data_IF_223205683552
#
_entry.id   IF_223205683552
#
_cell.length_a   1.000
_cell.length_b   1.000
_cell.length_c   1.000
_cell.angle_alpha   90.00
_cell.angle_beta   90.00
_cell.angle_gamma   90.00
#
_symmetry.space_group_name_H-M   'P 1'
#
loop_
_entity.id
_entity.type
_entity.pdbx_description
1 polymer ?
#
# COMPACT_ATOMS: atom_id res chain seq x y z
N UNK A 1 -8.45 1.30 3.53
CA UNK A 1 -8.91 -0.22 4.30
C UNK A 1 -10.48 -0.25 4.21
N UNK A 2 -10.68 -1.45 3.27
CA UNK A 2 -12.12 -1.73 3.64
C UNK A 2 -12.55 -2.60 4.70
N UNK A 3 -13.34 -1.79 5.87
CA UNK A 3 -13.83 -2.70 6.80
C UNK A 3 -15.56 -2.34 7.07
N UNK A 4 -16.05 -3.69 7.39
CA UNK A 4 -17.20 -3.71 7.80
C UNK A 4 -17.96 -3.71 8.88
N UNK A 5 -18.83 -2.56 9.21
CA UNK A 5 -19.23 -2.62 10.97
C UNK A 5 -20.56 -2.56 11.06
N UNK A 6 -21.10 -3.12 12.19
CA UNK A 6 -21.98 -3.30 12.29
C UNK A 6 -22.92 -1.94 13.11
N UNK A 7 -23.95 -1.52 12.64
CA UNK A 7 -25.00 -0.32 13.16
C UNK A 7 -26.02 -1.23 13.76
N UNK A 8 -26.42 -1.07 15.20
CA UNK A 8 -27.58 -1.40 15.63
C UNK A 8 -28.51 -0.42 16.31
N UNK A 9 -29.62 -0.58 15.51
CA UNK A 9 -30.36 0.64 16.09
C UNK A 9 -31.79 -0.12 16.40
N UNK A 10 -32.48 0.11 17.52
CA UNK A 10 -33.43 -0.54 18.00
C UNK A 10 -35.22 -0.35 17.24
N UNK A 11 -35.05 0.44 16.57
CA UNK A 11 -35.96 0.52 14.95
C UNK A 11 -36.20 0.01 14.03
N UNK A 12 -34.51 -0.16 13.18
CA UNK A 12 -33.87 -0.28 12.03
C UNK A 12 -33.06 -2.10 12.69
N UNK A 13 -33.09 -2.38 13.37
CA UNK A 13 -32.51 -4.02 13.79
C UNK A 13 -30.50 -3.52 13.37
N UNK A 14 -30.23 -4.36 12.68
CA UNK A 14 -28.92 -4.31 12.92
C UNK A 14 -28.85 -4.25 11.38
N UNK A 15 -27.87 -3.52 10.55
CA UNK A 15 -27.09 -2.97 9.30
C UNK A 15 -25.36 -3.14 9.55
N UNK A 16 -24.96 -4.11 8.19
CA UNK A 16 -23.41 -4.37 8.25
C UNK A 16 -22.98 -3.06 7.04
N UNK A 17 -22.51 -2.22 7.72
CA UNK A 17 -22.29 -1.31 6.83
C UNK A 17 -20.82 -1.39 6.35
N UNK A 18 -20.25 -1.07 5.18
CA UNK A 18 -19.31 -1.27 4.40
C UNK A 18 -18.68 0.27 4.79
N UNK A 19 -17.32 0.18 4.68
CA UNK A 19 -16.20 1.57 5.05
C UNK A 19 -15.51 1.55 4.49
N UNK A 20 -15.75 2.04 2.64
CA UNK A 20 -14.29 2.78 1.73
C UNK A 20 -13.71 3.90 1.76
N UNK A 21 -12.96 3.98 2.00
CA UNK A 21 -11.97 5.44 2.26
C UNK A 21 -12.39 6.55 3.14
N UNK A 22 -12.90 5.91 4.37
CA UNK A 22 -13.69 6.78 5.54
C UNK A 22 -15.27 7.33 5.07
N UNK A 23 -15.57 6.50 3.94
CA UNK A 23 -17.33 6.96 3.60
C UNK A 23 -17.99 5.30 3.91
N UNK A 24 -19.42 5.54 4.46
CA UNK A 24 -20.01 4.80 4.76
C UNK A 24 -20.56 4.18 3.22
N UNK A 25 -21.12 2.82 3.22
CA UNK A 25 -21.70 2.68 1.94
C UNK A 25 -22.47 1.36 3.12
N UNK A 26 -23.91 1.46 2.74
CA UNK A 26 -25.32 0.68 3.44
C UNK A 26 -25.81 -0.36 2.31
N UNK A 27 -26.05 -1.79 2.96
CA UNK A 27 -26.33 -2.80 2.03
C UNK A 27 -27.88 -2.34 1.36
N UNK A 28 -27.22 -2.19 0.55
CA UNK A 28 -28.56 -2.11 -0.50
C UNK A 28 -30.17 -2.72 -0.22
N UNK A 29 -30.66 -3.88 -0.10
CA UNK A 29 -31.61 -4.74 -0.09
C UNK A 29 -31.96 -4.64 1.17
N UNK A 30 -31.16 -4.81 1.86
CA UNK A 30 -31.45 -4.62 3.88
C UNK A 30 -32.02 -3.48 3.94
N UNK A 31 -31.53 -2.22 3.48
CA UNK A 31 -31.85 -0.93 3.56
C UNK A 31 -33.53 -0.70 2.87
N UNK A 32 -33.82 -1.42 1.88
CA UNK A 32 -34.81 -1.28 1.13
C UNK A 32 -36.02 -2.12 1.61
N UNK A 33 -35.87 -3.23 2.87
CA UNK A 33 -36.70 -4.36 2.99
C UNK A 33 -37.01 -3.53 4.57
N UNK A 34 -35.81 -2.66 4.83
CA UNK A 34 -36.49 -2.15 6.05
C UNK A 34 -37.27 -0.84 6.49
N UNK A 35 -36.97 -0.68 5.12
CA UNK A 35 -38.03 0.52 4.79
C UNK A 35 -39.45 0.32 4.03
N UNK A 36 -39.83 -0.49 3.90
CA UNK A 36 -41.14 -1.20 3.44
C UNK A 36 -41.81 -1.40 2.24
N UNK A 37 -40.58 -1.45 1.51
CA UNK A 37 -40.37 -1.66 -0.32
C UNK A 37 -40.59 -3.32 -0.51
N UNK A 38 -41.85 -3.47 -1.28
CA UNK A 38 -42.31 -4.78 -1.71
C UNK A 38 -41.53 -5.36 -2.72
N UNK A 39 -41.09 -4.73 -3.53
CA UNK A 39 -39.86 -5.00 -4.23
C UNK A 39 -38.62 -4.51 -3.97
N UNK A 40 -37.91 -4.52 -2.78
CA UNK A 40 -36.50 -4.02 -2.57
C UNK A 40 -35.28 -3.86 -4.18
N UNK A 41 -35.37 -4.73 -4.99
CA UNK A 41 -34.74 -4.29 -6.59
C UNK A 41 -35.20 -3.32 -7.26
N UNK A 42 -35.93 -3.70 -7.14
CA UNK A 42 -36.54 -2.38 -7.67
C UNK A 42 -36.79 -1.06 -7.82
N UNK A 43 -37.43 -0.86 -6.12
CA UNK A 43 -36.81 -0.19 -5.74
C UNK A 43 -35.50 0.34 -5.58
N UNK A 44 -34.18 0.20 -5.33
CA UNK A 44 -33.40 0.06 -5.51
C UNK A 44 -32.76 0.85 -6.91
N UNK A 45 -33.58 -0.29 -8.03
CA UNK A 45 -32.93 0.60 -9.24
C UNK A 45 -33.85 1.92 -9.73
N UNK A 46 -34.48 1.98 -9.10
CA UNK A 46 -35.55 3.62 -9.50
C UNK A 46 -35.38 4.21 -8.71
N UNK A 47 -34.82 4.33 -7.36
CA UNK A 47 -34.21 5.65 -6.68
C UNK A 47 -32.32 6.31 -6.25
N UNK A 48 -31.68 4.96 -6.62
CA UNK A 48 -30.75 5.02 -6.09
C UNK A 48 -29.22 4.90 -7.47
N UNK A 49 -28.51 5.95 -7.55
CA UNK A 49 -27.79 6.47 -8.98
C UNK A 49 -26.01 5.51 -8.60
N UNK A 50 -25.69 5.50 -7.14
CA UNK A 50 -24.54 4.90 -7.05
C UNK A 50 -24.48 3.53 -6.29
N UNK A 51 -23.74 2.07 -6.58
CA UNK A 51 -23.56 1.22 -5.76
C UNK A 51 -22.39 0.61 -5.58
N UNK A 52 -21.80 0.73 -5.09
CA UNK A 52 -20.48 -0.73 -4.84
C UNK A 52 -20.71 -2.16 -4.91
N UNK A 53 -19.97 -3.07 -5.21
CA UNK A 53 -20.37 -4.54 -4.97
C UNK A 53 -19.24 -4.76 -4.03
N UNK A 54 -19.66 -5.66 -2.90
CA UNK A 54 -18.21 -6.58 -1.99
C UNK A 54 -19.01 -7.59 -1.46
N UNK A 55 -17.99 -8.25 -1.61
CA UNK A 55 -18.03 -10.25 -0.89
C UNK A 55 -17.90 -10.04 0.16
N UNK A 56 -18.83 -10.26 1.09
CA UNK A 56 -19.03 -10.42 2.80
C UNK A 56 -19.45 -12.07 2.80
N UNK A 57 -18.30 -12.22 3.63
CA UNK A 57 -19.05 -13.58 4.36
C UNK A 57 -20.78 -13.83 5.64
N UNK A 58 -21.03 -14.32 4.64
CA UNK A 58 -22.73 -14.25 5.89
C UNK A 58 -22.82 -15.49 6.10
N UNK A 59 -23.42 -16.24 6.88
CA UNK A 59 -24.50 -17.48 7.43
C UNK A 59 -24.30 -18.74 6.32
N UNK A 60 -24.38 -18.00 5.15
CA UNK A 60 -24.78 -18.84 3.90
C UNK A 60 -23.53 -19.20 3.48
N UNK A 61 -22.76 -18.37 3.49
CA UNK A 61 -21.25 -18.72 2.71
C UNK A 61 -20.73 -17.21 2.12
N UNK A 62 -19.48 -16.79 1.58
CA UNK A 62 -19.28 -15.72 1.04
C UNK A 62 -20.48 -15.55 -0.32
N UNK A 63 -21.03 -14.11 -0.13
CA UNK A 63 -21.78 -13.66 -1.26
C UNK A 63 -21.47 -12.25 -1.39
N UNK A 64 -21.88 -12.43 -2.70
CA UNK A 64 -21.94 -10.57 -3.28
C UNK A 64 -22.56 -9.65 -2.83
N UNK A 65 -23.01 -8.50 -2.46
CA UNK A 65 -23.98 -8.02 -1.65
C UNK A 65 -23.30 -6.48 -2.30
N UNK A 66 -24.61 -5.70 -2.60
CA UNK A 66 -24.59 -4.50 -3.14
C UNK A 66 -24.72 -3.61 -2.27
N UNK A 67 -23.81 -2.09 -2.13
CA UNK A 67 -23.90 -1.30 -1.38
C UNK A 67 -24.30 -0.21 -1.74
N UNK A 68 -25.09 0.84 -1.39
CA UNK A 68 -24.98 2.40 -1.55
C UNK A 68 -24.45 3.24 -0.48
N UNK A 69 -24.48 4.45 -1.26
CA UNK A 69 -23.77 5.33 -0.69
C UNK A 69 -24.90 6.00 0.70
N UNK A 70 -24.60 6.45 1.25
CA UNK A 70 -25.72 7.33 2.18
C UNK A 70 -26.86 8.77 1.12
N UNK A 71 -26.28 9.69 0.34
CA UNK A 71 -27.18 9.84 -0.10
C UNK A 71 -28.18 8.97 -1.10
N UNK A 72 -27.60 7.88 -1.35
CA UNK A 72 -28.64 7.01 -2.19
C UNK A 72 -29.92 6.13 -0.70
N UNK A 73 -29.16 6.41 0.19
CA UNK A 73 -30.04 5.75 1.36
C UNK A 73 -30.48 6.64 1.37
N UNK A 74 -30.75 8.09 1.51
CA UNK A 74 -31.35 8.87 1.86
C UNK A 74 -32.66 8.98 0.98
N UNK A 75 -32.26 8.76 -0.39
CA UNK A 75 -33.44 8.79 -1.27
C UNK A 75 -34.55 7.82 -1.39
N UNK A 76 -34.18 6.21 -0.66
CA UNK A 76 -35.10 5.47 -0.33
C UNK A 76 -35.74 6.10 0.58
N UNK A 77 -35.22 6.65 1.92
CA UNK A 77 -36.07 7.07 2.79
C UNK A 77 -36.85 7.96 2.76
N UNK A 78 -36.85 9.02 1.67
CA UNK A 78 -37.63 10.36 1.45
C UNK A 78 -38.53 10.01 0.04
N UNK A 79 -38.37 8.02 -0.04
CA UNK A 79 -39.52 7.37 -1.52
C UNK A 79 -40.43 6.11 -0.44
N UNK A 80 -40.00 6.53 0.92
CA UNK A 80 -40.60 5.17 1.57
C UNK A 80 -41.98 5.64 2.22
N UNK A 81 -43.09 4.75 2.39
CA UNK A 81 -44.73 5.38 2.90
C UNK A 81 -44.73 4.62 4.57
N UNK A 82 -43.42 4.14 4.95
CA UNK A 82 -43.24 3.93 6.10
C UNK A 82 -43.49 5.54 7.02
N UNK A 83 -44.05 5.48 8.19
CA UNK A 83 -44.43 6.67 9.07
C UNK A 83 -43.34 6.90 9.68
N UNK A 84 -42.36 6.50 10.01
CA UNK A 84 -41.17 6.41 10.69
C UNK A 84 -40.20 7.34 8.98
N UNK A 85 -40.04 6.66 7.95
CA UNK A 85 -39.37 7.53 7.13
C UNK A 85 -40.14 8.53 7.06
N UNK A 86 -41.20 8.79 6.63
CA UNK A 86 -42.38 9.97 6.92
C UNK A 86 -41.85 11.24 7.74
N UNK A 87 -41.57 10.82 9.23
CA UNK A 87 -41.28 11.60 10.06
C UNK A 87 -39.59 12.03 9.68
N UNK A 88 -39.48 11.07 9.49
CA UNK A 88 -37.71 11.67 9.02
C UNK A 88 -37.55 12.74 8.18
N UNK A 89 -38.34 12.30 6.93
CA UNK A 89 -38.08 13.11 5.81
C UNK A 89 -38.65 14.30 6.39
N UNK A 90 -39.93 14.82 7.23
CA UNK A 90 -40.50 16.00 7.20
C UNK A 90 -39.33 16.77 8.49
N UNK A 91 -38.73 15.85 9.45
CA UNK A 91 -37.97 16.84 9.99
C UNK A 91 -36.67 17.39 9.35
N UNK A 92 -36.12 16.18 8.15
CA UNK A 92 -35.05 16.84 7.47
C UNK A 92 -35.35 17.74 7.03
N UNK A 93 -36.61 17.74 6.38
CA UNK A 93 -37.03 18.98 5.44
C UNK A 93 -37.39 20.31 5.80
N UNK A 94 -38.29 20.39 6.79
CA UNK A 94 -39.06 20.75 7.36
C UNK A 94 -37.99 22.02 8.17
N UNK A 95 -37.23 21.16 9.52
CA UNK A 95 -36.56 21.84 10.18
C UNK A 95 -34.99 21.53 10.06
N UNK A 96 -34.29 20.31 9.32
CA UNK A 96 -32.70 20.44 9.46
C UNK A 96 -32.21 21.70 8.71
N UNK A 97 -32.99 21.11 7.01
CA UNK A 97 -32.19 21.96 5.90
C UNK A 97 -32.55 23.14 6.54
N UNK A 98 -33.68 23.82 6.44
CA UNK A 98 -33.95 25.07 6.67
C UNK A 98 -33.14 25.94 7.42
N UNK A 99 -33.07 25.38 8.80
CA UNK A 99 -32.23 25.59 9.79
C UNK A 99 -30.65 25.73 9.54
N UNK A 100 -29.75 25.07 8.58
CA UNK A 100 -28.91 24.63 8.00
C UNK A 100 -28.81 25.92 6.99
N UNK A 101 -29.81 26.07 6.02
CA UNK A 101 -30.05 27.12 5.58
C UNK A 101 -29.97 28.82 5.68
N UNK A 102 -30.35 28.84 6.75
CA UNK A 102 -30.80 29.92 7.67
C UNK A 102 -29.76 30.54 8.52
N UNK A 103 -29.48 29.60 8.85
CA UNK A 103 -28.00 29.88 10.25
C UNK A 103 -26.35 29.04 10.14
N UNK A 104 -26.42 28.46 8.61
CA UNK A 104 -25.25 27.76 8.44
C UNK A 104 -24.91 26.51 9.14
N UNK A 105 -25.54 26.25 10.28
CA UNK A 105 -25.44 25.13 11.34
C UNK A 105 -26.72 24.77 11.96
N UNK A 106 -26.85 22.94 11.80
CA UNK A 106 -27.95 22.51 12.64
C UNK A 106 -27.18 21.35 14.14
N UNK A 107 -27.51 21.41 15.01
CA UNK A 107 -26.99 21.13 16.30
C UNK A 107 -28.04 20.66 17.13
N UNK A 108 -27.69 19.39 17.97
CA UNK A 108 -28.96 19.10 18.87
C UNK A 108 -29.19 20.03 19.97
N UNK A 109 -30.36 20.37 20.76
CA UNK A 109 -30.87 21.15 22.05
C UNK A 109 -30.08 21.14 23.14
N UNK A 110 -29.12 20.00 23.31
CA UNK A 110 -27.62 19.66 24.42
C UNK A 110 -26.40 20.83 24.10
N UNK A 111 -26.23 20.35 22.87
CA UNK A 111 -25.16 21.38 22.57
C UNK A 111 -25.74 22.93 22.18
N UNK A 112 -26.81 23.39 21.98
CA UNK A 112 -26.84 24.49 21.58
C UNK A 112 -27.31 25.23 23.24
N UNK A 113 -28.10 24.19 23.87
CA UNK A 113 -28.16 24.63 25.69
C UNK A 113 -26.52 25.39 25.98
N UNK A 114 -25.37 23.90 25.78
CA UNK A 114 -24.25 24.02 26.30
C UNK A 114 -23.20 25.34 25.67
N UNK A 115 -23.47 25.93 24.31
CA UNK A 115 -22.82 26.45 23.42
C UNK A 115 -23.61 27.83 24.15
N UNK A 116 -24.92 28.01 24.38
CA UNK A 116 -25.59 29.65 25.10
C UNK A 116 -25.12 29.56 26.33
N UNK A 117 -25.06 28.45 27.57
CA UNK A 117 -24.80 29.09 28.71
C UNK A 117 -23.22 28.56 28.61
N UNK A 118 -22.38 28.77 27.45
CA UNK A 118 -20.76 28.56 28.19
C UNK A 118 -20.29 28.98 26.35
N UNK A 119 -20.21 29.52 25.43
CA UNK A 119 -19.78 30.08 24.44
C UNK A 119 -17.96 29.58 23.92
N UNK A 120 -17.46 29.33 24.83
CA UNK A 120 -16.19 28.70 24.65
C UNK A 120 -16.35 26.86 24.46
N UNK A 121 -17.11 26.95 24.53
CA UNK A 121 -17.61 25.22 24.18
C UNK A 121 -17.69 25.37 23.12
N UNK A 122 -18.42 26.28 22.00
CA UNK A 122 -18.51 26.37 20.82
C UNK A 122 -17.26 26.34 20.40
N UNK A 123 -16.41 27.39 20.83
CA UNK A 123 -14.44 27.65 20.34
C UNK A 123 -14.36 26.11 20.29
N UNK A 124 -14.19 25.55 21.56
CA UNK A 124 -13.42 24.51 21.64
C UNK A 124 -13.65 23.38 20.68
N UNK A 125 -15.33 22.95 20.58
CA UNK A 125 -15.90 21.99 19.58
C UNK A 125 -15.25 22.34 18.18
N UNK A 126 -15.09 24.32 17.30
CA UNK A 126 -15.03 24.22 16.23
C UNK A 126 -13.90 24.09 16.42
N UNK A 127 -12.97 24.46 17.22
CA UNK A 127 -11.28 24.06 17.29
C UNK A 127 -10.72 22.58 17.56
N UNK A 128 -11.34 21.51 17.99
CA UNK A 128 -11.27 20.25 18.13
C UNK A 128 -11.42 20.10 16.72
N UNK A 129 -12.28 20.38 16.01
CA UNK A 129 -13.02 19.22 14.61
C UNK A 129 -12.23 20.34 13.74
N UNK A 130 -11.57 21.79 13.56
CA UNK A 130 -10.83 22.32 12.71
C UNK A 130 -9.28 21.35 12.82
N UNK A 131 -8.91 20.91 14.18
CA UNK A 131 -7.38 20.48 14.21
C UNK A 131 -7.50 18.76 13.67
N UNK A 132 -8.48 17.99 14.08
CA UNK A 132 -9.34 16.67 13.28
C UNK A 132 -8.93 16.91 11.60
N UNK A 133 -9.73 18.07 11.50
CA UNK A 133 -9.72 18.22 9.77
C UNK A 133 -8.47 18.15 9.53
N UNK A 134 -7.30 18.75 9.73
CA UNK A 134 -5.87 19.40 9.32
C UNK A 134 -4.71 18.14 9.47
N UNK A 135 -5.16 17.61 10.84
CA UNK A 135 -4.56 16.36 10.73
C UNK A 135 -4.90 15.31 9.90
N UNK A 136 -5.92 15.17 9.36
CA UNK A 136 -6.57 13.74 8.07
C UNK A 136 -5.56 14.39 6.67
N UNK A 137 -5.95 15.91 6.87
CA UNK A 137 -5.52 16.27 5.30
C UNK A 137 -3.67 15.92 5.26
N UNK A 138 -3.09 16.06 6.76
CA UNK A 138 -2.08 16.00 6.45
C UNK A 138 -1.40 14.70 6.35
N UNK A 139 -2.14 13.76 7.09
CA UNK A 139 -2.11 12.49 6.93
C UNK A 139 -2.45 11.59 5.32
N UNK A 140 -3.37 12.29 4.94
CA UNK A 140 -3.73 11.64 3.59
C UNK A 140 -2.47 12.25 2.39
N UNK A 141 -1.97 13.31 2.79
CA UNK A 141 -0.39 14.31 1.88
C UNK A 141 0.32 13.16 2.20
N UNK A 142 0.88 12.57 3.68
CA UNK A 142 1.98 12.07 3.98
C UNK A 142 1.37 10.62 3.09
N UNK A 143 0.33 9.52 3.23
CA UNK A 143 0.11 8.68 2.61
C UNK A 143 0.33 8.95 1.02
N UNK A 144 -0.18 9.87 0.10
CA UNK A 144 0.44 9.93 -1.08
C UNK A 144 1.44 9.97 -1.41
N UNK A 145 2.28 10.89 -0.77
CA UNK A 145 4.17 10.80 -0.47
C UNK A 145 4.58 9.52 -0.78
N UNK A 146 3.70 8.75 0.79
CA UNK A 146 4.48 7.42 1.11
C UNK A 146 4.73 6.05 -0.17
N UNK A 147 3.02 6.61 -0.96
CA UNK A 147 2.44 5.42 -1.87
C UNK A 147 3.55 6.00 -3.19
N UNK A 148 3.64 7.30 -3.49
CA UNK A 148 4.54 7.51 -4.66
C UNK A 148 6.50 6.65 -4.18
N UNK A 149 6.81 6.93 -2.73
CA UNK A 149 7.98 6.47 -2.95
C UNK A 149 7.90 5.07 -2.60
N UNK A 150 6.82 3.86 -2.16
CA UNK A 150 6.75 2.85 -2.29
C UNK A 150 6.44 2.29 -4.11
N UNK A 151 5.76 2.88 -5.01
CA UNK A 151 5.69 2.76 -6.47
C UNK A 151 7.12 2.96 -6.47
N UNK A 152 7.88 3.97 -6.75
CA UNK A 152 9.72 3.97 -7.00
C UNK A 152 10.03 2.96 -6.33
N UNK A 153 10.40 2.59 -5.26
CA UNK A 153 10.55 1.65 -4.66
C UNK A 153 10.68 -0.08 -4.87
N UNK A 154 9.33 -0.36 -5.43
CA UNK A 154 9.12 -1.87 -5.64
C UNK A 154 9.21 -2.17 -6.53
N UNK A 155 9.74 -1.94 -7.87
CA UNK A 155 10.46 -1.83 -9.16
C UNK A 155 12.20 -2.42 -8.50
N UNK A 156 12.88 -1.26 -7.79
CA UNK A 156 14.21 -1.46 -7.22
C UNK A 156 14.09 -3.07 -6.55
N UNK A 157 13.56 -3.02 -5.56
CA UNK A 157 13.35 -4.45 -4.45
C UNK A 157 13.15 -5.74 -5.17
N UNK A 158 11.87 -5.45 -6.09
CA UNK A 158 11.67 -7.23 -7.25
C UNK A 158 12.59 -7.22 -7.66
N UNK A 159 14.07 -6.14 -8.76
CA UNK A 159 14.82 -6.57 -9.50
C UNK A 159 16.06 -7.11 -8.58
N UNK A 160 16.21 -6.36 -7.73
CA UNK A 160 17.25 -7.27 -6.29
C UNK A 160 16.50 -8.35 -6.10
N UNK A 161 15.49 -9.05 -5.81
CA UNK A 161 15.21 -10.13 -5.61
C UNK A 161 14.69 -11.46 -6.56
N UNK A 162 14.72 -10.55 -7.67
CA UNK A 162 15.02 -11.54 -8.56
C UNK A 162 15.96 -12.11 -9.19
N UNK A 163 16.69 -11.20 -8.89
CA UNK A 163 18.85 -11.43 -9.28
C UNK A 163 18.83 -12.27 -8.27
N UNK A 164 18.54 -12.26 -6.69
CA UNK A 164 19.44 -13.21 -5.44
C UNK A 164 18.73 -14.61 -6.03
N UNK A 165 17.92 -14.89 -6.79
CA UNK A 165 16.99 -15.89 -6.47
C UNK A 165 17.88 -16.67 -7.90
N UNK A 166 18.78 -16.08 -8.81
CA UNK A 166 19.20 -16.81 -9.68
C UNK A 166 20.25 -17.39 -9.32
N UNK A 167 20.78 -18.97 -9.32
CA UNK A 167 22.05 -19.39 -8.92
C UNK A 167 23.23 -19.73 -9.32
N UNK A 168 22.89 -19.01 -10.59
CA UNK A 168 23.98 -18.50 -12.08
C UNK A 168 25.23 -18.15 -10.91
N UNK A 169 26.30 -18.44 -11.35
CA UNK A 169 27.74 -18.50 -10.81
C UNK A 169 28.52 -17.72 -11.79
N UNK A 170 29.12 -16.79 -11.16
CA UNK A 170 30.00 -15.62 -12.47
C UNK A 170 31.55 -15.45 -12.15
N UNK A 171 32.34 -15.85 -13.11
CA UNK A 171 33.65 -15.69 -12.88
C UNK A 171 33.73 -14.19 -12.73
N UNK A 172 34.79 -13.99 -11.68
CA UNK A 172 35.43 -12.26 -11.43
C UNK A 172 36.20 -11.67 -12.50
N UNK A 173 36.31 -12.55 -13.55
CA UNK A 173 36.91 -11.73 -14.98
C UNK A 173 35.45 -11.09 -15.66
N UNK A 174 34.29 -12.04 -15.69
CA UNK A 174 32.71 -11.58 -16.27
C UNK A 174 32.14 -10.18 -15.52
N UNK A 175 32.34 -10.04 -14.14
CA UNK A 175 32.08 -8.90 -12.99
C UNK A 175 33.14 -7.36 -13.31
N UNK A 176 34.51 -8.13 -13.34
CA UNK A 176 35.41 -6.67 -13.20
C UNK A 176 35.16 -5.99 -14.88
N UNK A 177 34.82 -6.61 -16.02
CA UNK A 177 33.76 -5.94 -17.42
C UNK A 177 33.27 -5.16 -16.70
N UNK A 178 32.14 -5.80 -15.81
CA UNK A 178 30.87 -4.66 -15.71
C UNK A 178 31.74 -3.31 -15.18
N UNK A 179 32.79 -3.02 -14.72
CA UNK A 179 33.37 -1.59 -14.05
C UNK A 179 34.72 -1.36 -14.64
N UNK A 180 34.85 -1.87 -15.92
CA UNK A 180 36.32 -1.75 -17.01
C UNK A 180 37.25 -2.05 -16.42
N UNK A 181 37.21 -3.12 -15.67
CA UNK A 181 38.30 -3.46 -15.41
C UNK A 181 39.18 -4.95 -15.69
N UNK A 182 39.94 -5.37 -16.15
CA UNK A 182 40.88 -6.65 -15.98
C UNK A 182 40.60 -7.33 -15.06
N UNK A 183 40.11 -8.73 -14.71
CA UNK A 183 39.91 -10.01 -13.92
C UNK A 183 40.91 -9.23 -13.19
N UNK A 184 42.30 -8.78 -13.21
CA UNK A 184 43.69 -9.44 -12.53
C UNK A 184 43.30 -7.57 -11.35
N UNK A 185 43.55 -6.86 -12.13
CA UNK A 185 43.45 -5.28 -11.37
C UNK A 185 42.08 -5.72 -10.53
N UNK A 186 41.13 -6.07 -10.90
CA UNK A 186 39.58 -5.92 -9.88
C UNK A 186 40.23 -7.27 -8.85
N UNK A 187 40.92 -8.50 -9.13
CA UNK A 187 41.51 -9.36 -8.20
C UNK A 187 42.33 -8.80 -7.25
N UNK A 188 43.00 -7.55 -7.58
CA UNK A 188 44.20 -6.71 -6.69
C UNK A 188 42.89 -5.78 -5.66
N UNK A 189 42.33 -4.87 -6.68
CA UNK A 189 41.39 -4.54 -5.91
C UNK A 189 40.68 -4.60 -4.86
N UNK A 190 40.01 -5.80 -4.90
CA UNK A 190 39.16 -6.69 -3.69
C UNK A 190 40.11 -7.15 -2.79
N UNK A 191 41.25 -7.43 -3.14
CA UNK A 191 42.27 -8.23 -2.00
C UNK A 191 42.63 -6.68 -1.01
N UNK A 192 43.16 -5.17 -1.81
CA UNK A 192 43.73 -4.33 -1.39
C UNK A 192 42.60 -3.55 -0.70
N UNK A 193 41.33 -4.06 -0.86
CA UNK A 193 39.75 -4.05 0.28
C UNK A 193 39.67 -5.09 1.55
N UNK A 194 40.68 -5.73 1.61
CA UNK A 194 40.35 -6.97 2.58
C UNK A 194 39.58 -8.04 2.54
N UNK A 195 38.90 -8.32 1.08
CA UNK A 195 38.05 -8.86 1.02
C UNK A 195 38.19 -10.47 0.37
N UNK A 196 39.66 -10.50 -0.58
CA UNK A 196 40.16 -11.59 -0.65
C UNK A 196 41.46 -12.02 -0.60
N UNK A 197 42.36 -13.29 -0.71
CA UNK A 197 43.61 -13.26 -0.62
C UNK A 197 43.91 -14.27 -1.59
N UNK A 198 44.85 -14.42 -1.99
CA UNK A 198 45.48 -15.37 -3.11
C UNK A 198 46.11 -16.40 -2.66
N UNK A 199 45.44 -17.94 -2.53
CA UNK A 199 46.25 -18.94 -2.31
C UNK A 199 45.95 -20.09 -3.23
N UNK A 200 47.75 -20.50 -3.60
CA UNK A 200 48.04 -21.01 -5.05
C UNK A 200 47.71 -20.41 -6.20
N UNK A 201 47.10 -20.86 -7.11
CA UNK A 201 46.33 -20.24 -8.43
C UNK A 201 45.17 -19.95 -7.85
N UNK A 202 44.42 -19.89 -6.94
CA UNK A 202 42.68 -19.25 -6.66
C UNK A 202 42.60 -18.83 -5.53
N UNK A 203 41.53 -17.68 -5.71
CA UNK A 203 41.37 -16.58 -5.27
C UNK A 203 40.25 -16.66 -3.36
N UNK A 204 40.33 -16.69 -2.61
CA UNK A 204 39.52 -17.47 -1.45
C UNK A 204 39.37 -15.71 -0.95
N UNK A 205 38.21 -15.96 -0.18
CA UNK A 205 37.72 -14.93 0.81
C UNK A 205 38.15 -14.60 1.96
N UNK A 206 38.67 -13.57 2.71
CA UNK A 206 39.15 -13.93 3.88
C UNK A 206 37.98 -14.12 4.97
N UNK A 207 38.44 -14.47 6.24
CA UNK A 207 37.30 -15.08 7.21
C UNK A 207 35.88 -14.34 7.62
N UNK A 208 36.08 -13.34 7.63
CA UNK A 208 34.75 -12.02 7.77
C UNK A 208 33.69 -12.67 6.26
N UNK A 209 34.60 -12.97 5.66
CA UNK A 209 32.85 -13.22 4.44
C UNK A 209 33.26 -14.50 3.95
N UNK A 210 34.09 -15.68 4.22
CA UNK A 210 33.83 -16.74 3.99
C UNK A 210 32.89 -17.78 4.34
N UNK A 211 31.95 -17.27 5.40
CA UNK A 211 30.70 -17.93 5.76
C UNK A 211 29.41 -17.47 4.98
N UNK A 212 29.77 -15.96 3.99
CA UNK A 212 28.54 -15.08 4.10
C UNK A 212 28.01 -16.18 2.54
N UNK A 213 28.29 -16.70 1.86
CA UNK A 213 28.10 -17.24 0.54
C UNK A 213 28.22 -16.70 -0.57
N UNK A 214 28.88 -15.63 -0.19
CA UNK A 214 29.35 -14.75 -1.61
C UNK A 214 30.18 -15.65 -2.44
N UNK A 215 31.22 -16.58 -2.49
CA UNK A 215 31.66 -17.14 -3.47
C UNK A 215 31.05 -18.77 -3.53
N UNK A 216 31.60 -19.26 -4.67
CA UNK A 216 31.56 -21.01 -4.95
C UNK A 216 33.01 -21.06 -5.44
N UNK A 217 33.39 -22.21 -4.83
CA UNK A 217 34.41 -23.01 -5.38
C UNK A 217 33.80 -24.07 -6.57
N UNK A 218 34.70 -23.77 -7.97
CA UNK A 218 34.70 -25.45 -8.49
C UNK A 218 35.86 -25.34 -9.17
N UNK A 219 35.60 -27.14 -8.94
CA UNK A 219 37.03 -27.72 -9.65
C UNK A 219 37.08 -28.25 -10.99
N UNK A 220 37.65 -28.01 -12.11
CA UNK A 220 37.85 -28.13 -13.56
C UNK A 220 39.47 -29.01 -13.37
N UNK A 221 38.62 -30.30 -14.07
CA UNK A 221 40.16 -31.53 -14.33
C UNK A 221 40.53 -31.14 -15.61
N UNK A 222 41.95 -30.58 -15.47
CA UNK A 222 42.90 -30.47 -16.71
C UNK A 222 43.26 -31.75 -17.52
N UNK A 223 43.77 -32.48 -17.03
CA UNK A 223 44.11 -33.97 -17.30
C UNK A 223 43.78 -34.89 -16.17
N UNK A 224 43.77 -36.87 -16.59
CA UNK A 224 43.76 -37.85 -15.85
C UNK A 224 44.17 -37.63 -14.04
N UNK A 225 45.36 -36.56 -13.90
CA UNK A 225 45.75 -36.33 -12.58
C UNK A 225 45.86 -35.10 -12.14
N UNK A 226 45.70 -33.97 -12.72
CA UNK A 226 45.63 -32.49 -12.52
C UNK A 226 44.40 -31.79 -12.59
N UNK A 227 43.83 -31.52 -11.13
CA UNK A 227 42.53 -30.53 -11.68
C UNK A 227 43.01 -29.20 -10.67
N UNK A 228 42.55 -28.23 -11.02
CA UNK A 228 42.35 -26.88 -10.78
C UNK A 228 40.97 -26.48 -10.34
N UNK A 229 41.25 -25.14 -9.34
CA UNK A 229 40.01 -25.05 -8.60
C UNK A 229 40.31 -23.34 -9.03
N UNK A 230 38.60 -22.66 -9.14
CA UNK A 230 38.87 -21.63 -9.45
C UNK A 230 37.25 -21.00 -8.60
N UNK A 231 37.41 -19.95 -7.75
CA UNK A 231 36.29 -18.73 -7.34
C UNK A 231 35.38 -18.40 -8.26
N UNK A 232 34.48 -18.58 -8.10
CA UNK A 232 32.97 -18.06 -8.73
C UNK A 232 32.50 -17.76 -7.67
N UNK A 233 31.52 -16.25 -8.31
CA UNK A 233 30.94 -15.08 -7.32
C UNK A 233 29.48 -15.65 -7.73
N UNK A 234 28.51 -15.59 -6.36
CA UNK A 234 27.30 -15.84 -6.64
C UNK A 234 26.18 -14.08 -6.68
N UNK A 235 25.40 -14.51 -7.02
CA UNK A 235 24.49 -12.99 -7.29
C UNK A 235 24.44 -12.37 -6.05
N UNK A 236 24.40 -12.80 -4.83
CA UNK A 236 24.64 -12.73 -3.62
C UNK A 236 25.93 -11.91 -3.31
N UNK A 237 26.97 -12.41 -3.87
CA UNK A 237 28.34 -11.53 -3.51
C UNK A 237 28.85 -10.85 -4.71
N UNK A 238 27.79 -10.99 -5.61
CA UNK A 238 27.85 -9.64 -6.67
C UNK A 238 27.36 -8.14 -6.11
N UNK A 239 26.05 -8.78 -5.38
CA UNK A 239 25.64 -7.31 -4.70
C UNK A 239 26.59 -6.80 -3.92
N UNK A 240 27.06 -7.56 -2.70
CA UNK A 240 28.38 -7.05 -1.64
C UNK A 240 29.16 -6.50 -2.57
N UNK A 241 29.60 -6.65 -3.17
CA UNK A 241 31.03 -6.21 -4.81
C UNK A 241 30.30 -4.35 -5.06
N UNK A 242 29.17 -4.44 -5.30
CA UNK A 242 28.78 -3.59 -5.66
C UNK A 242 28.44 -2.55 -4.17
N UNK A 243 27.82 -2.84 -3.41
CA UNK A 243 27.91 -2.29 -1.94
C UNK A 243 28.95 -2.12 -1.42
N UNK A 244 30.18 -2.13 -1.20
CA UNK A 244 31.45 -2.40 -1.40
C UNK A 244 31.94 -1.19 -1.67
N UNK A 245 31.92 -1.26 -2.91
CA UNK A 245 32.97 -0.47 -4.12
C UNK A 245 31.93 1.17 -4.16
N UNK A 246 30.83 0.98 -3.78
CA UNK A 246 29.88 2.41 -3.69
C UNK A 246 29.91 3.07 -2.60
N UNK A 247 30.04 2.55 -1.34
CA UNK A 247 30.64 2.93 -0.15
C UNK A 247 31.81 3.67 0.02
N UNK A 248 33.31 2.89 -0.74
CA UNK A 248 34.33 3.34 -1.15
C UNK A 248 34.90 4.90 -1.61
N UNK A 249 33.19 4.87 -2.60
CA UNK A 249 33.60 6.16 -3.30
C UNK A 249 34.69 6.09 -4.42
N UNK A 250 34.33 4.88 -4.70
CA UNK A 250 35.34 4.81 -6.30
C UNK A 250 34.10 4.82 -7.31
N UNK A 251 34.69 6.49 -8.52
CA UNK A 251 33.97 6.80 -9.14
C UNK A 251 33.61 6.05 -10.41
N UNK A 252 32.98 5.38 -10.51
CA UNK A 252 33.05 3.95 -12.10
C UNK A 252 31.37 4.22 -12.06
N UNK A 253 31.43 5.19 -13.45
CA UNK A 253 30.36 4.50 -14.69
C UNK A 253 29.13 3.93 -14.72
N UNK A 254 28.97 3.42 -13.92
CA UNK A 254 27.86 2.35 -13.62
C UNK A 254 26.56 3.17 -13.77
N UNK A 255 26.23 4.09 -12.82
CA UNK A 255 25.10 5.29 -13.12
C UNK A 255 24.59 5.37 -14.22
N UNK A 256 25.83 5.35 -15.63
CA UNK A 256 24.88 5.46 -17.47
C UNK A 256 24.80 4.53 -17.49
N UNK A 257 25.25 3.22 -17.73
CA UNK A 257 25.09 2.14 -18.08
C UNK A 257 23.96 1.10 -17.46
N UNK A 258 23.55 1.43 -15.91
CA UNK A 258 22.60 0.25 -15.12
C UNK A 258 21.45 1.28 -15.92
N UNK A 259 21.44 2.84 -16.00
CA UNK A 259 20.37 3.54 -16.69
C UNK A 259 19.50 3.11 -17.64
N UNK A 260 20.84 3.24 -18.83
CA UNK A 260 19.94 2.52 -20.33
C UNK A 260 19.91 1.21 -19.88
N UNK A 261 19.81 -0.08 -19.18
CA UNK A 261 19.37 -1.06 -19.45
C UNK A 261 17.77 -1.35 -18.24
N UNK A 262 17.78 -0.61 -17.63
CA UNK A 262 16.45 -0.17 -16.93
C UNK A 262 15.77 0.17 -18.02
N UNK A 263 16.07 1.62 -18.83
CA UNK A 263 15.42 2.18 -19.66
C UNK A 263 14.63 1.33 -20.50
N UNK A 264 15.58 0.83 -21.43
CA UNK A 264 15.29 -0.54 -22.32
C UNK A 264 14.30 -1.61 -21.87
N UNK A 265 14.58 -1.79 -20.80
CA UNK A 265 13.48 -2.87 -20.26
C UNK A 265 12.01 -2.85 -19.88
N UNK A 266 11.48 -1.11 -19.53
CA UNK A 266 10.42 -0.64 -19.38
C UNK A 266 10.07 0.09 -20.44
N UNK A 267 10.33 -0.17 -21.69
CA UNK A 267 9.68 0.72 -22.87
C UNK A 267 9.62 -0.51 -23.69
N UNK A 268 9.64 -1.61 -23.34
CA UNK A 268 9.34 -3.20 -24.36
C UNK A 268 8.46 -3.92 -23.66
#
# INVERSE_FOLDING_TARGET
MNNLQVFKDTEFGELKVLVIDGKEYFPATDCARMLGYSDPYDAINRHTKGSVKHRVLTSGGEQEIKFIPEGDLFRLIVKSKLPAAERFERWVFDEVLPTIRKYGVYATDKVIEEMISNPEYGIRIFSELKAERDRRKALEIENAKNKQIISELKPKASYYDLILQNKSLVPISKIAKDYGMSGRAFNKLLHDLGVQYKMGNCWLLYQEYADQGYTQSKTHAIDAERSVMHTYWTQKGRLFIYDLLKNVNVNIILYEKWKIILYKKENQ
#
